data_IF_740563486349
#
_entry.id   IF_740563486349
#
_cell.length_a   1.000
_cell.length_b   1.000
_cell.length_c   1.000
_cell.angle_alpha   90.00
_cell.angle_beta   90.00
_cell.angle_gamma   90.00
#
_symmetry.space_group_name_H-M   'P 1'
#
loop_
_entity.id
_entity.type
_entity.pdbx_description
1 polymer ?
#
# COMPACT_ATOMS: atom_id res chain seq x y z
N UNK A 1 41.67 10.86 -15.26
CA UNK A 1 41.65 9.63 -14.37
C UNK A 1 40.30 10.39 -13.12
N UNK A 2 40.30 11.58 -13.05
CA UNK A 2 39.52 11.83 -11.65
C UNK A 2 38.03 12.14 -12.46
N UNK A 3 37.80 12.41 -13.61
CA UNK A 3 36.46 12.90 -14.10
C UNK A 3 35.69 11.68 -14.42
N UNK A 4 36.15 10.42 -14.40
CA UNK A 4 35.90 9.68 -14.71
C UNK A 4 35.59 8.67 -13.45
N UNK A 5 36.08 8.90 -12.42
CA UNK A 5 35.72 8.52 -11.16
C UNK A 5 34.53 9.57 -10.50
N UNK A 6 34.33 10.17 -10.39
CA UNK A 6 33.40 11.10 -10.33
C UNK A 6 32.07 10.80 -11.35
N UNK A 7 32.22 10.72 -12.70
CA UNK A 7 30.97 9.72 -13.20
C UNK A 7 30.44 8.73 -12.97
N UNK A 8 31.59 7.67 -12.21
CA UNK A 8 31.43 6.40 -12.25
C UNK A 8 29.87 6.79 -10.90
N UNK A 9 30.90 7.16 -9.62
CA UNK A 9 30.23 7.15 -8.79
C UNK A 9 28.46 8.25 -8.59
N UNK A 10 28.54 9.07 -9.70
CA UNK A 10 26.87 9.77 -10.37
C UNK A 10 26.56 8.73 -10.35
N UNK A 11 26.56 7.73 -10.88
CA UNK A 11 25.94 6.75 -11.96
C UNK A 11 25.29 5.91 -11.20
N UNK A 12 26.12 5.44 -9.81
CA UNK A 12 25.91 4.43 -9.15
C UNK A 12 24.75 4.97 -8.11
N UNK A 13 24.94 6.42 -7.89
CA UNK A 13 23.99 6.92 -6.64
C UNK A 13 22.83 7.11 -7.92
N UNK A 14 22.29 7.17 -8.95
CA UNK A 14 21.40 7.03 -9.65
C UNK A 14 20.78 5.81 -9.53
N UNK A 15 21.33 4.76 -9.77
CA UNK A 15 20.90 3.49 -9.92
C UNK A 15 20.56 3.18 -8.64
N UNK A 16 21.02 3.40 -7.35
CA UNK A 16 20.63 3.28 -6.17
C UNK A 16 19.47 4.08 -5.49
N UNK A 17 19.40 5.65 -6.01
CA UNK A 17 17.92 5.83 -6.12
C UNK A 17 16.91 5.60 -6.78
N UNK A 18 16.64 4.91 -7.71
CA UNK A 18 16.26 4.13 -8.50
C UNK A 18 15.47 2.59 -7.92
N UNK A 19 16.14 1.67 -7.35
CA UNK A 19 16.40 1.20 -6.82
C UNK A 19 15.72 1.22 -4.99
N UNK A 20 15.86 2.63 -4.61
CA UNK A 20 15.27 3.26 -3.88
C UNK A 20 13.55 3.49 -4.04
N UNK A 21 13.33 3.33 -5.05
CA UNK A 21 11.85 4.27 -5.50
C UNK A 21 10.60 2.86 -5.53
N UNK A 22 10.59 1.41 -5.32
CA UNK A 22 10.33 0.64 -5.76
C UNK A 22 9.93 -0.39 -4.22
N UNK A 23 9.05 -0.35 -3.41
CA UNK A 23 8.52 -1.65 -2.67
C UNK A 23 8.05 -2.80 -3.27
N UNK A 24 8.91 -2.66 -4.38
CA UNK A 24 8.14 -4.13 -4.90
C UNK A 24 8.88 -5.31 -4.34
N UNK A 25 10.02 -5.05 -4.30
CA UNK A 25 11.16 -5.74 -3.91
C UNK A 25 11.32 -6.09 -2.70
N UNK A 26 11.17 -5.04 -1.69
CA UNK A 26 11.90 -5.43 -0.25
C UNK A 26 10.38 -4.86 0.69
N UNK A 27 10.09 -5.24 1.51
CA UNK A 27 9.05 -5.05 2.67
C UNK A 27 9.34 -3.57 3.52
N UNK A 28 10.04 -3.37 3.37
CA UNK A 28 10.73 -2.55 4.69
C UNK A 28 11.25 -1.09 3.84
N UNK A 29 10.61 -1.32 2.66
CA UNK A 29 11.08 0.30 1.74
C UNK A 29 9.81 1.55 2.48
N UNK A 30 9.09 1.03 2.52
CA UNK A 30 7.64 1.82 3.24
C UNK A 30 8.00 1.88 4.86
N UNK A 31 7.61 3.51 4.94
CA UNK A 31 7.31 4.03 6.47
C UNK A 31 6.70 2.68 7.01
N UNK A 32 6.33 3.24 8.60
CA UNK A 32 5.07 2.29 9.24
C UNK A 32 3.86 2.47 9.16
N UNK A 33 3.49 4.27 8.57
CA UNK A 33 1.90 4.81 8.16
C UNK A 33 1.75 4.34 6.80
N UNK A 34 2.92 3.36 6.19
CA UNK A 34 2.89 3.34 4.58
C UNK A 34 2.44 2.12 4.18
N UNK A 35 1.79 1.42 2.96
CA UNK A 35 2.04 0.01 2.72
C UNK A 35 2.38 0.33 1.23
N UNK A 36 2.89 -0.37 0.51
CA UNK A 36 3.01 -0.88 -0.82
C UNK A 36 2.01 -1.27 -2.25
N UNK A 37 2.02 -0.37 -3.03
CA UNK A 37 0.86 -0.70 -3.48
C UNK A 37 1.56 -0.93 -4.76
N UNK A 38 1.05 -1.96 -5.86
CA UNK A 38 0.92 -1.81 -7.53
C UNK A 38 -0.24 -1.76 -8.08
N UNK A 39 -0.49 -0.42 -9.13
CA UNK A 39 -1.07 -0.18 -9.89
C UNK A 39 -0.84 -0.94 -11.63
N UNK A 40 -1.97 -1.66 -11.82
CA UNK A 40 -2.04 -2.19 -12.77
C UNK A 40 -1.10 -3.34 -12.93
N UNK A 41 -0.34 -3.83 -14.18
CA UNK A 41 0.77 -4.75 -14.25
C UNK A 41 1.98 -4.63 -13.66
N UNK A 42 2.30 -2.77 -13.50
CA UNK A 42 3.72 -2.65 -13.58
C UNK A 42 4.72 -2.97 -12.41
N UNK A 43 5.58 -3.64 -12.80
CA UNK A 43 6.72 -4.07 -11.97
C UNK A 43 7.19 -3.00 -11.08
N UNK A 44 6.20 -2.18 -10.77
CA UNK A 44 6.75 -1.05 -10.04
C UNK A 44 6.04 -0.57 -8.30
N UNK A 45 6.55 -1.23 -7.37
CA UNK A 45 5.40 -0.70 -6.41
C UNK A 45 5.79 0.69 -5.65
N UNK A 46 4.43 1.14 -5.15
CA UNK A 46 5.02 2.63 -4.93
C UNK A 46 4.32 2.47 -3.33
N UNK A 47 5.26 3.14 -2.04
CA UNK A 47 4.38 4.07 -0.74
C UNK A 47 3.54 4.32 -0.96
N UNK A 48 2.29 4.10 -0.29
CA UNK A 48 1.61 4.63 -0.01
C UNK A 48 0.70 4.97 1.67
N UNK A 49 0.24 5.56 1.76
CA UNK A 49 -0.24 5.95 3.18
C UNK A 49 -1.73 4.90 3.56
N UNK A 50 -1.85 4.36 4.37
CA UNK A 50 -2.76 3.70 5.07
C UNK A 50 -3.70 4.82 5.05
N UNK A 51 -4.89 4.01 4.53
CA UNK A 51 -6.66 5.15 5.08
C UNK A 51 -6.26 5.36 5.97
N UNK A 52 -6.99 6.56 6.74
CA UNK A 52 -7.45 7.15 8.05
C UNK A 52 -8.68 6.60 8.25
N UNK A 53 -9.39 7.90 9.82
CA UNK A 53 -10.96 7.43 10.12
C UNK A 53 -11.37 7.79 9.04
N UNK A 54 -13.16 7.22 8.54
CA UNK A 54 -14.04 8.09 7.54
C UNK A 54 -13.29 7.38 5.99
N UNK A 55 -12.28 7.32 5.89
CA UNK A 55 -11.68 7.44 4.50
C UNK A 55 -12.29 6.19 3.96
N UNK A 56 -12.19 6.06 2.54
CA UNK A 56 -12.98 4.65 1.41
C UNK A 56 -11.77 4.02 1.18
N UNK A 57 -12.12 2.32 2.24
CA UNK A 57 -10.98 1.42 1.91
C UNK A 57 -11.91 0.22 1.43
N UNK A 58 -11.33 -0.65 1.03
CA UNK A 58 -11.81 -2.25 0.00
C UNK A 58 -12.18 -2.93 1.33
N UNK A 59 -13.21 -3.62 1.37
CA UNK A 59 -13.85 -4.66 2.32
C UNK A 59 -12.74 -5.60 1.92
N UNK A 60 -12.59 -6.55 0.94
CA UNK A 60 -11.22 -7.31 1.01
C UNK A 60 -9.90 -6.69 -0.32
N UNK A 61 -8.98 -6.37 0.85
CA UNK A 61 -7.84 -5.83 -0.10
C UNK A 61 -7.00 -7.11 -1.06
N UNK A 62 -6.96 -6.81 -2.33
CA UNK A 62 -6.45 -7.60 -3.15
C UNK A 62 -5.03 -7.59 -2.67
N UNK A 63 -4.45 -8.89 -3.31
CA UNK A 63 -2.84 -8.89 -2.75
C UNK A 63 -2.44 -9.06 -3.90
N UNK A 64 -1.02 -9.21 -4.49
CA UNK A 64 -0.27 -9.20 -5.38
C UNK A 64 0.09 -11.09 -5.19
N UNK A 65 -0.11 -11.83 -6.38
CA UNK A 65 -0.13 -13.17 -6.36
C UNK A 65 1.34 -13.47 -5.95
N UNK A 66 2.39 -13.05 -5.94
CA UNK A 66 3.44 -13.33 -6.01
C UNK A 66 4.49 -12.77 -4.50
N UNK A 67 3.70 -11.27 -3.93
CA UNK A 67 4.17 -10.60 -3.25
C UNK A 67 3.54 -10.22 -2.14
N UNK A 68 2.96 -11.13 -1.36
CA UNK A 68 1.54 -11.06 -0.05
C UNK A 68 2.32 -9.74 0.57
N UNK A 69 3.18 -8.98 0.68
CA UNK A 69 3.13 -7.41 1.03
C UNK A 69 2.90 -6.58 0.16
N UNK A 70 2.61 -6.30 -1.12
CA UNK A 70 2.44 -5.68 -2.36
C UNK A 70 0.94 -5.90 -2.58
N UNK A 71 0.31 -5.08 -1.78
CA UNK A 71 -1.40 -4.74 -2.51
C UNK A 71 -1.82 -4.14 -3.56
N UNK A 72 -2.84 -4.21 -4.29
CA UNK A 72 -3.20 -3.86 -5.41
C UNK A 72 -3.90 -2.58 -5.32
N UNK A 73 -3.65 -1.70 -6.28
CA UNK A 73 -4.41 -0.74 -6.43
C UNK A 73 -4.54 -0.05 -4.93
N UNK A 74 -4.49 -0.08 -3.92
CA UNK A 74 -4.97 0.68 -2.89
C UNK A 74 -4.77 0.18 -1.22
N UNK A 75 -3.96 0.42 0.04
CA UNK A 75 -3.58 0.38 0.86
C UNK A 75 -4.61 0.02 2.00
N UNK A 76 -4.39 -1.45 3.02
CA UNK A 76 -5.74 -1.51 4.00
C UNK A 76 -5.84 -0.12 5.14
N UNK A 77 -7.15 0.25 5.76
CA UNK A 77 -6.82 0.70 6.96
C UNK A 77 -5.85 0.89 7.68
N UNK A 78 -5.42 1.97 8.39
CA UNK A 78 -4.40 2.03 9.50
C UNK A 78 -4.47 1.07 10.71
N UNK A 79 -3.85 0.76 11.07
CA UNK A 79 -3.43 0.26 12.26
C UNK A 79 -4.73 0.00 13.27
N UNK A 80 -5.12 -0.98 13.97
CA UNK A 80 -5.74 -0.41 15.04
C UNK A 80 -7.73 0.09 14.24
N UNK A 81 -7.72 0.21 13.11
CA UNK A 81 -8.94 0.81 12.32
C UNK A 81 -9.70 -0.55 11.43
N UNK A 82 -10.84 -1.21 11.45
CA UNK A 82 -11.59 -1.60 10.40
C UNK A 82 -12.01 -1.04 9.12
N UNK A 83 -12.10 -1.47 8.32
CA UNK A 83 -13.01 -1.69 7.03
C UNK A 83 -14.51 -1.96 7.33
N UNK A 84 -15.27 -1.05 7.32
CA UNK A 84 -16.54 -1.40 7.89
C UNK A 84 -17.79 -1.11 6.35
N UNK A 85 -18.67 -1.76 5.88
CA UNK A 85 -19.30 -1.99 5.14
C UNK A 85 -19.96 -0.52 5.18
N UNK A 86 -20.43 0.85 4.22
CA UNK A 86 -21.50 1.82 4.25
C UNK A 86 -22.60 1.12 3.81
N UNK A 87 -23.66 1.29 4.77
CA UNK A 87 -24.89 0.75 4.19
C UNK A 87 -25.36 0.79 2.53
N UNK A 88 -26.00 -0.25 2.48
CA UNK A 88 -26.43 -0.71 1.04
C UNK A 88 -26.21 -0.72 -0.15
N UNK A 89 -26.07 -1.53 -1.08
CA UNK A 89 -25.85 -1.77 -2.37
C UNK A 89 -24.95 -2.50 -2.99
N UNK A 90 -24.36 -2.94 -4.61
CA UNK A 90 -23.26 -3.79 -4.85
C UNK A 90 -22.36 -3.41 -4.60
N UNK A 91 -22.20 -1.56 -3.94
CA UNK A 91 -20.51 -1.03 -3.98
C UNK A 91 -20.51 -1.41 -2.68
N UNK A 92 -21.40 -1.20 -1.74
CA UNK A 92 -20.99 -1.74 0.00
C UNK A 92 -20.34 -3.20 0.38
N UNK A 93 -20.87 -3.90 -0.99
CA UNK A 93 -19.84 -5.50 -0.51
C UNK A 93 -18.39 -5.41 -1.37
N UNK A 94 -18.19 -4.08 -1.99
CA UNK A 94 -16.18 -4.47 -1.84
C UNK A 94 -15.51 -2.80 -1.30
N UNK A 95 -16.35 -1.79 -1.07
CA UNK A 95 -15.90 -0.66 -0.67
C UNK A 95 -16.76 -0.48 1.28
N UNK A 96 -16.00 0.06 1.79
CA UNK A 96 -16.40 0.29 2.93
C UNK A 96 -15.85 1.89 3.64
N UNK A 97 -15.70 2.36 4.44
CA UNK A 97 -14.76 3.00 5.55
C UNK A 97 -14.27 2.63 6.55
N UNK A 98 -12.77 3.24 6.83
CA UNK A 98 -12.06 3.23 7.74
C UNK A 98 -12.63 3.33 9.34
N UNK A 99 -12.97 2.57 10.12
CA UNK A 99 -13.49 3.06 11.26
C UNK A 99 -12.41 2.61 12.79
N UNK A 100 -12.99 3.03 13.87
CA UNK A 100 -12.38 2.56 14.82
C UNK A 100 -13.07 1.00 15.34
N UNK A 101 -11.85 0.26 15.62
CA UNK A 101 -11.90 -1.55 16.26
C UNK A 101 -13.16 -1.29 17.80
N UNK A 102 -14.23 -0.36 17.40
CA UNK A 102 -14.88 -0.35 18.76
C UNK A 102 -15.85 -1.91 19.15
N UNK A 103 -15.31 -2.57 18.99
CA UNK A 103 -16.00 -3.95 19.18
C UNK A 103 -17.28 -4.42 18.85
N UNK A 104 -17.75 -4.09 17.86
CA UNK A 104 -19.21 -4.80 18.00
C UNK A 104 -19.28 -5.55 16.54
N UNK A 105 -19.23 -6.46 16.97
CA UNK A 105 -19.66 -8.15 16.28
C UNK A 105 -20.98 -7.46 15.65
N UNK A 106 -21.08 -8.04 13.94
CA UNK A 106 -22.29 -7.63 13.30
C UNK A 106 -23.35 -8.48 13.42
N UNK A 107 -24.22 -8.55 14.33
CA UNK A 107 -25.44 -9.15 14.95
C UNK A 107 -25.92 -9.97 13.32
N UNK A 108 -25.88 -10.92 13.01
CA UNK A 108 -26.69 -11.56 12.27
C UNK A 108 -27.75 -11.59 12.36
N UNK A 109 -28.75 -11.33 11.23
CA UNK A 109 -30.14 -11.09 11.75
C UNK A 109 -30.89 -11.70 10.30
#
# INVERSE_FOLDING_TARGET
MRVFLTCLVVSLCVMAASAALTCFGDAEKCAEDECCIQIGNTLAGICKKHHEVDEVCEMKPLKNLFKDHVYKIRCPCKEGLKCISSKGGLVGKFAGKCQQDSGEEPSEE
#
